data_IF_518868630841
#
_entry.id   IF_518868630841
#
_cell.length_a   1.000
_cell.length_b   1.000
_cell.length_c   1.000
_cell.angle_alpha   90.00
_cell.angle_beta   90.00
_cell.angle_gamma   90.00
#
_symmetry.space_group_name_H-M   'P 1'
#
loop_
_entity.id
_entity.type
_entity.pdbx_description
1 polymer ?
#
# COMPACT_ATOMS: atom_id res chain seq x y z
N UNK A 1 4.03 -32.58 -11.95
CA UNK A 1 4.22 -31.83 -10.75
C UNK A 1 3.93 -30.75 -9.96
N UNK A 2 2.63 -30.23 -9.98
CA UNK A 2 2.48 -29.41 -9.49
C UNK A 2 3.21 -28.79 -7.92
N UNK A 3 4.27 -28.31 -8.30
CA UNK A 3 5.12 -27.95 -7.20
C UNK A 3 3.83 -27.00 -6.10
N UNK A 4 3.62 -27.27 -4.85
CA UNK A 4 3.12 -26.49 -4.48
C UNK A 4 3.33 -25.80 -3.56
N UNK A 5 3.44 -23.83 -3.94
CA UNK A 5 4.46 -22.78 -3.51
C UNK A 5 3.59 -22.63 -2.19
N UNK A 6 4.01 -22.86 -1.36
CA UNK A 6 3.67 -22.83 -0.31
C UNK A 6 4.02 -20.92 0.29
N UNK A 7 3.08 -19.95 1.04
CA UNK A 7 2.76 -19.05 1.19
C UNK A 7 4.07 -18.25 1.95
N UNK A 8 4.94 -18.94 2.15
CA UNK A 8 6.45 -18.99 2.73
C UNK A 8 7.87 -18.57 1.84
N UNK A 9 7.18 -19.29 0.47
CA UNK A 9 8.35 -18.86 -1.02
C UNK A 9 7.99 -17.82 -1.30
N UNK A 10 6.88 -17.46 -0.98
CA UNK A 10 6.43 -15.59 -1.99
C UNK A 10 7.06 -14.57 -1.21
N UNK A 11 7.93 -13.95 -2.49
CA UNK A 11 8.50 -12.95 -2.08
C UNK A 11 8.71 -11.79 -2.34
N UNK A 12 8.51 -10.72 -1.70
CA UNK A 12 8.42 -8.88 -2.69
C UNK A 12 9.99 -8.37 -1.94
N UNK A 13 11.21 -8.40 -2.92
CA UNK A 13 11.75 -7.70 -2.25
C UNK A 13 12.61 -6.15 -3.19
N UNK A 14 12.69 -5.26 -2.88
CA UNK A 14 13.16 -4.00 -3.13
C UNK A 14 14.28 -3.99 -3.86
N UNK A 15 14.44 -3.43 -4.88
CA UNK A 15 15.84 -3.07 -5.60
C UNK A 15 16.23 -1.50 -5.15
N UNK A 16 17.54 -1.39 -4.87
CA UNK A 16 18.06 -0.08 -4.56
C UNK A 16 17.81 0.68 -5.67
N UNK A 17 17.01 1.73 -5.69
CA UNK A 17 16.83 3.21 -6.36
C UNK A 17 15.92 2.44 -7.62
N UNK A 18 15.40 1.33 -7.50
CA UNK A 18 14.62 0.78 -8.66
C UNK A 18 13.14 -0.12 -8.05
N UNK A 19 12.93 -1.13 -9.17
CA UNK A 19 11.69 -1.69 -9.33
C UNK A 19 11.30 -2.40 -7.89
N UNK A 20 9.89 -3.06 -7.76
CA UNK A 20 9.88 -4.43 -6.47
C UNK A 20 10.06 -5.50 -7.49
N UNK A 21 11.49 -6.69 -7.24
CA UNK A 21 11.58 -7.41 -7.48
C UNK A 21 10.05 -8.60 -6.77
N UNK A 22 9.59 -9.52 -7.14
CA UNK A 22 8.21 -10.13 -7.17
C UNK A 22 8.61 -11.69 -7.44
N UNK A 23 9.04 -12.91 -6.61
CA UNK A 23 9.18 -14.30 -7.03
C UNK A 23 8.09 -15.03 -6.26
N UNK A 24 7.94 -16.17 -7.05
CA UNK A 24 7.22 -17.50 -6.38
C UNK A 24 6.03 -16.55 -5.73
N UNK A 25 5.42 -15.49 -6.51
CA UNK A 25 3.95 -14.73 -6.44
C UNK A 25 3.29 -15.30 -7.31
N UNK A 26 2.17 -16.58 -6.66
CA UNK A 26 0.87 -17.17 -7.54
C UNK A 26 0.64 -16.77 -8.60
N UNK A 27 0.08 -15.64 -8.00
CA UNK A 27 -0.68 -14.74 -9.22
C UNK A 27 -0.84 -12.79 -8.81
N UNK A 28 -0.36 -12.59 -10.08
CA UNK A 28 -0.33 -10.97 -10.01
C UNK A 28 -1.85 -10.64 -10.94
N UNK A 29 -2.58 -9.83 -10.18
CA UNK A 29 -4.08 -9.61 -10.43
C UNK A 29 -4.16 -8.27 -10.55
N UNK A 30 -5.51 -7.88 -11.30
CA UNK A 30 -5.99 -6.12 -11.50
C UNK A 30 -6.88 -6.03 -10.36
N UNK A 31 -7.64 -5.03 -10.86
CA UNK A 31 -8.48 -4.22 -9.37
C UNK A 31 -9.79 -5.33 -9.58
N UNK A 32 -9.74 -5.83 -10.48
CA UNK A 32 -11.24 -6.62 -10.42
C UNK A 32 -11.30 -8.02 -10.36
N UNK A 33 -9.71 -8.33 -9.96
CA UNK A 33 -9.45 -9.49 -9.32
C UNK A 33 -8.92 -10.75 -10.18
N UNK A 34 -8.82 -10.14 -11.53
CA UNK A 34 -8.67 -11.31 -12.73
C UNK A 34 -6.99 -11.53 -12.59
N UNK A 35 -6.71 -12.56 -13.05
CA UNK A 35 -4.72 -13.02 -12.94
C UNK A 35 -4.66 -12.12 -14.51
N UNK A 36 -4.04 -11.53 -14.45
CA UNK A 36 -2.69 -10.76 -15.08
C UNK A 36 -1.07 -11.26 -15.64
N UNK A 37 -0.75 -12.13 -14.59
CA UNK A 37 0.48 -12.84 -15.04
C UNK A 37 0.81 -14.01 -13.40
N UNK A 38 1.23 -14.99 -14.46
CA UNK A 38 1.72 -15.86 -13.17
C UNK A 38 3.15 -16.67 -13.38
N UNK A 39 4.12 -15.48 -14.03
CA UNK A 39 5.58 -15.72 -13.97
C UNK A 39 6.23 -15.64 -12.87
N UNK A 40 7.01 -16.38 -13.01
CA UNK A 40 7.88 -16.78 -11.45
C UNK A 40 8.49 -16.17 -11.01
N UNK A 41 8.82 -14.93 -11.54
CA UNK A 41 9.52 -13.54 -11.23
C UNK A 41 9.05 -12.10 -12.04
N UNK A 42 8.47 -11.23 -11.24
CA UNK A 42 7.90 -10.04 -11.85
C UNK A 42 8.50 -9.14 -11.31
N UNK A 43 8.64 -8.04 -12.25
CA UNK A 43 9.59 -6.81 -12.04
C UNK A 43 8.38 -5.58 -11.90
N UNK A 44 7.77 -5.12 -11.15
CA UNK A 44 6.77 -3.68 -10.56
C UNK A 44 6.95 -2.75 -10.68
N UNK A 45 6.90 -1.73 -10.63
CA UNK A 45 7.16 -0.57 -10.77
C UNK A 45 6.98 0.40 -9.31
N UNK A 46 7.80 0.82 -9.06
CA UNK A 46 8.21 1.71 -7.59
C UNK A 46 8.24 3.27 -7.94
N UNK A 47 8.84 3.72 -9.12
CA UNK A 47 8.78 4.71 -9.26
C UNK A 47 7.75 5.55 -9.84
N UNK A 48 6.04 5.07 -9.97
CA UNK A 48 5.38 5.96 -10.33
C UNK A 48 5.58 5.76 -11.95
N UNK A 49 7.01 6.36 -13.03
CA UNK A 49 6.88 6.42 -14.37
C UNK A 49 6.88 5.46 -15.16
N UNK A 50 6.43 4.13 -14.83
CA UNK A 50 6.85 3.17 -15.97
C UNK A 50 5.39 3.32 -17.01
N UNK A 51 5.37 2.91 -17.85
CA UNK A 51 4.62 3.19 -19.17
C UNK A 51 3.96 2.39 -19.57
N UNK A 52 4.18 1.23 -18.48
CA UNK A 52 4.20 -0.21 -19.07
C UNK A 52 3.56 -0.78 -18.00
N UNK A 53 3.05 -0.02 -16.90
CA UNK A 53 2.40 -0.46 -15.29
C UNK A 53 1.42 -1.78 -15.35
N UNK A 54 1.31 -2.07 -14.59
CA UNK A 54 2.55 -2.30 -13.18
C UNK A 54 3.49 -2.74 -13.53
N UNK A 55 4.34 -3.22 -14.43
CA UNK A 55 5.63 -3.77 -14.48
C UNK A 55 6.78 -2.73 -14.87
N UNK A 56 7.79 -2.85 -14.54
CA UNK A 56 8.70 -1.88 -14.70
C UNK A 56 9.00 -1.48 -15.67
N UNK A 57 9.68 -0.73 -16.63
CA UNK A 57 10.11 -0.08 -17.89
C UNK A 57 11.47 0.51 -17.74
N UNK A 58 12.05 0.39 -16.68
CA UNK A 58 13.24 1.16 -16.63
C UNK A 58 13.65 3.00 -16.03
N UNK A 59 12.08 3.46 -16.37
CA UNK A 59 12.05 4.70 -16.12
C UNK A 59 12.32 5.11 -15.25
N UNK A 60 12.53 4.38 -14.09
CA UNK A 60 12.77 4.64 -12.61
C UNK A 60 14.45 5.58 -13.14
N UNK A 61 15.13 5.28 -13.80
CA UNK A 61 16.68 5.88 -14.22
C UNK A 61 16.44 7.43 -14.31
N UNK A 62 16.01 7.43 -15.80
CA UNK A 62 15.60 8.80 -16.07
C UNK A 62 14.69 9.43 -15.11
N UNK A 63 13.92 8.93 -14.23
CA UNK A 63 13.03 9.61 -13.64
C UNK A 63 14.14 9.93 -12.13
N UNK A 64 15.65 9.55 -12.03
CA UNK A 64 16.41 9.52 -10.84
C UNK A 64 15.48 9.49 -9.70
N UNK A 65 14.70 8.07 -9.71
CA UNK A 65 14.45 7.97 -8.50
C UNK A 65 14.88 7.20 -7.27
N UNK A 66 14.85 7.56 -6.20
CA UNK A 66 15.67 7.62 -5.31
C UNK A 66 14.78 6.83 -3.71
N UNK A 67 14.75 5.44 -3.63
CA UNK A 67 14.12 5.08 -2.25
C UNK A 67 14.95 5.57 -1.18
N UNK A 68 15.62 6.80 -0.94
CA UNK A 68 16.37 7.26 0.43
C UNK A 68 14.96 7.50 1.45
N UNK A 69 14.75 6.96 2.50
CA UNK A 69 14.04 7.84 3.31
C UNK A 69 14.09 9.26 3.73
N UNK A 70 13.42 10.31 3.25
CA UNK A 70 13.99 12.02 3.83
C UNK A 70 13.37 12.62 4.90
N UNK A 71 12.34 11.63 5.99
CA UNK A 71 12.06 11.84 7.05
C UNK A 71 12.51 10.74 7.53
N UNK A 72 13.12 10.98 9.12
CA UNK A 72 13.51 10.14 10.59
C UNK A 72 11.81 9.45 10.83
N UNK A 73 12.49 8.69 11.26
CA UNK A 73 10.87 8.02 11.90
C UNK A 73 10.34 9.08 13.31
N UNK A 74 9.29 9.73 13.01
CA UNK A 74 8.53 10.48 14.14
C UNK A 74 7.75 9.14 14.95
N UNK A 75 7.35 9.56 15.83
CA UNK A 75 6.77 8.79 17.07
C UNK A 75 5.77 7.64 16.77
N UNK A 76 6.23 7.26 15.66
CA UNK A 76 5.05 5.75 15.07
C UNK A 76 3.58 6.10 14.70
N UNK A 77 2.87 5.53 14.51
CA UNK A 77 1.59 5.34 14.00
C UNK A 77 0.65 5.53 15.28
N UNK A 78 -0.25 6.99 15.06
CA UNK A 78 -1.57 7.41 15.89
C UNK A 78 -2.72 6.34 15.77
N UNK A 79 -3.78 6.80 16.57
CA UNK A 79 -4.82 5.55 16.51
C UNK A 79 -5.79 7.19 16.83
N UNK A 80 -6.69 7.25 15.90
CA UNK A 80 -7.97 8.16 15.58
C UNK A 80 -9.34 6.91 15.97
N UNK A 81 -9.69 6.92 16.95
CA UNK A 81 -11.16 6.05 17.86
C UNK A 81 -12.53 6.60 17.16
N UNK A 82 -12.96 5.91 16.21
CA UNK A 82 -14.44 6.55 15.80
C UNK A 82 -15.49 5.55 16.12
N UNK A 83 -16.85 5.64 15.92
CA UNK A 83 -18.26 4.66 16.63
C UNK A 83 -18.02 3.68 15.39
N UNK A 84 -17.26 3.72 14.46
CA UNK A 84 -17.58 1.99 13.74
C UNK A 84 -15.93 1.73 13.39
N UNK A 85 -15.30 2.74 13.03
CA UNK A 85 -13.63 2.34 12.22
C UNK A 85 -12.86 3.62 13.23
N UNK A 86 -11.46 2.97 13.61
CA UNK A 86 -10.47 3.74 14.13
C UNK A 86 -9.68 3.72 13.19
N UNK A 87 -8.93 4.98 12.70
CA UNK A 87 -8.22 5.61 11.89
C UNK A 87 -7.05 4.97 12.86
N UNK A 88 -5.86 4.08 11.42
CA UNK A 88 -4.53 4.43 12.39
C UNK A 88 -3.49 5.62 11.39
N UNK A 89 -2.87 5.75 11.55
CA UNK A 89 -2.49 7.34 10.64
C UNK A 89 -0.84 7.30 11.19
N UNK A 90 0.21 6.62 10.88
CA UNK A 90 1.76 6.57 10.46
C UNK A 90 2.25 7.79 9.46
N UNK A 91 1.81 9.21 9.68
CA UNK A 91 2.31 10.48 8.78
C UNK A 91 3.57 10.37 8.42
N UNK A 92 4.85 9.68 8.90
CA UNK A 92 6.00 9.35 8.78
C UNK A 92 6.12 8.81 7.53
N UNK A 93 5.39 7.81 6.94
CA UNK A 93 5.05 7.21 5.62
C UNK A 93 4.68 8.13 4.71
N UNK A 94 3.79 9.27 5.12
CA UNK A 94 3.14 9.82 4.11
C UNK A 94 3.79 9.97 2.59
N UNK A 95 3.51 10.07 1.70
CA UNK A 95 3.50 10.25 0.42
C UNK A 95 3.32 11.79 0.00
N UNK A 96 1.84 12.01 0.57
CA UNK A 96 1.75 13.39 0.46
C UNK A 96 1.03 13.54 -1.13
N UNK A 97 0.31 12.09 -1.32
CA UNK A 97 -0.25 12.15 -2.63
C UNK A 97 -1.74 12.63 -2.65
N UNK A 98 -2.44 12.86 -1.58
CA UNK A 98 -3.66 13.72 -1.78
C UNK A 98 -4.59 12.88 -1.70
N UNK A 99 -4.84 11.44 -2.25
CA UNK A 99 -6.11 10.34 -2.32
C UNK A 99 -6.83 10.65 -0.73
N UNK A 100 -6.29 10.75 0.53
CA UNK A 100 -7.29 10.37 1.38
C UNK A 100 -8.09 12.10 1.34
N UNK A 101 -7.90 13.08 1.21
CA UNK A 101 -8.14 14.39 1.74
C UNK A 101 -9.37 14.60 0.35
N UNK A 102 -8.80 14.16 -0.95
CA UNK A 102 -9.79 13.87 -1.71
C UNK A 102 -10.96 13.32 -2.02
N UNK A 103 -10.92 12.13 -1.16
CA UNK A 103 -11.72 11.26 -1.17
C UNK A 103 -12.78 11.25 0.24
N UNK A 104 -12.13 11.86 1.42
CA UNK A 104 -12.88 11.75 2.50
C UNK A 104 -12.29 12.87 3.39
N UNK A 105 -12.54 14.20 2.75
CA UNK A 105 -11.78 15.53 3.09
C UNK A 105 -12.64 16.03 4.57
N UNK A 106 -13.78 15.66 4.82
CA UNK A 106 -14.25 15.65 6.32
C UNK A 106 -12.82 15.19 7.48
N UNK A 107 -13.01 13.85 7.28
CA UNK A 107 -12.04 13.16 7.75
C UNK A 107 -10.71 13.36 8.03
N UNK A 108 -9.71 13.90 6.93
CA UNK A 108 -8.45 13.78 6.75
C UNK A 108 -8.03 15.18 6.63
N UNK A 109 -8.72 16.34 6.35
CA UNK A 109 -8.16 17.56 6.27
C UNK A 109 -7.90 18.10 7.65
N UNK A 110 -8.45 17.50 8.24
CA UNK A 110 -8.36 18.36 9.75
C UNK A 110 -6.75 18.70 10.65
N UNK A 111 -6.29 19.68 10.79
CA UNK A 111 -4.93 19.94 11.86
C UNK A 111 -5.66 20.26 13.23
N UNK A 112 -5.00 19.62 13.88
CA UNK A 112 -4.99 19.91 15.13
C UNK A 112 -3.40 20.25 15.95
N UNK A 113 -3.39 20.62 16.99
CA UNK A 113 -2.01 21.48 17.54
C UNK A 113 -0.94 20.50 17.25
N UNK A 114 -0.81 19.23 17.53
CA UNK A 114 0.22 18.49 16.67
C UNK A 114 0.46 17.94 16.02
N UNK A 115 -0.02 18.56 14.42
CA UNK A 115 -0.60 18.27 13.27
C UNK A 115 -1.12 17.75 12.98
N UNK A 116 -1.41 16.56 11.91
CA UNK A 116 -2.85 16.31 11.10
C UNK A 116 -3.59 15.18 12.07
N UNK A 117 -4.55 15.67 12.24
CA UNK A 117 -5.50 14.91 12.86
C UNK A 117 -6.85 14.06 12.27
N UNK A 118 -6.76 13.05 12.13
CA UNK A 118 -7.90 12.11 12.01
C UNK A 118 -9.50 12.33 12.04
N UNK A 119 -10.42 12.55 11.96
CA UNK A 119 -11.52 12.51 12.50
C UNK A 119 -12.80 11.30 11.83
N UNK A 120 -12.52 10.29 12.09
CA UNK A 120 -13.43 9.02 11.49
C UNK A 120 -14.69 9.42 11.32
N UNK A 121 -15.24 9.72 12.43
CA UNK A 121 -16.78 9.80 12.57
C UNK A 121 -17.11 11.13 11.38
N UNK A 122 -16.21 11.75 11.20
CA UNK A 122 -16.70 12.85 10.33
C UNK A 122 -17.36 12.83 8.44
N UNK A 123 -16.69 11.56 7.95
CA UNK A 123 -17.20 10.91 6.88
C UNK A 123 -18.10 9.76 7.25
N UNK A 124 -18.81 9.09 5.95
CA UNK A 124 -18.97 7.66 5.76
C UNK A 124 -17.92 6.27 6.59
N UNK A 125 -18.24 5.65 6.95
CA UNK A 125 -17.06 4.12 7.17
C UNK A 125 -16.64 3.71 6.08
N UNK A 126 -17.40 3.64 4.99
CA UNK A 126 -17.16 3.07 3.63
C UNK A 126 -16.25 4.25 2.85
N UNK A 127 -16.80 5.51 2.72
CA UNK A 127 -15.95 6.64 2.20
C UNK A 127 -14.51 6.68 3.13
N UNK A 128 -14.23 6.58 4.17
CA UNK A 128 -12.71 6.51 4.90
C UNK A 128 -11.97 5.44 4.54
N UNK A 129 -12.74 3.95 4.49
CA UNK A 129 -12.07 2.92 4.18
C UNK A 129 -11.62 3.01 2.76
N UNK A 130 -12.59 3.34 2.10
CA UNK A 130 -11.88 3.82 0.34
C UNK A 130 -11.22 4.51 0.20
N UNK A 131 -11.26 5.78 0.85
CA UNK A 131 -9.59 6.51 0.99
C UNK A 131 -7.81 6.21 1.36
N UNK A 132 -7.99 5.31 2.75
CA UNK A 132 -7.66 4.55 3.04
C UNK A 132 -6.60 3.65 2.24
N UNK A 133 -8.00 2.71 1.46
CA UNK A 133 -7.70 1.68 0.74
C UNK A 133 -6.84 2.51 -0.89
N UNK A 134 -6.75 3.61 -1.37
CA UNK A 134 -6.29 4.55 -2.19
C UNK A 134 -4.68 5.47 -1.47
N UNK A 135 -3.98 4.86 -0.69
CA UNK A 135 -2.97 5.82 0.38
C UNK A 135 -1.87 5.12 -0.35
N UNK A 136 -0.97 5.34 -1.16
CA UNK A 136 -0.21 4.72 -1.88
C UNK A 136 1.12 4.28 -1.15
N UNK A 137 1.18 5.00 -0.19
CA UNK A 137 2.60 4.80 0.86
C UNK A 137 2.31 3.98 1.79
N UNK A 138 0.45 3.35 2.43
CA UNK A 138 0.15 2.61 3.61
C UNK A 138 0.81 3.57 4.51
N UNK A 139 0.15 4.75 4.96
CA UNK A 139 0.65 5.18 5.96
C UNK A 139 -0.49 5.37 6.68
N UNK A 140 -1.85 5.18 5.98
CA UNK A 140 -3.01 5.05 6.50
C UNK A 140 -3.58 3.41 6.60
N UNK A 141 -4.22 3.13 7.72
CA UNK A 141 -4.67 1.21 8.09
C UNK A 141 -5.89 1.86 9.06
N UNK A 142 -6.71 0.63 9.33
CA UNK A 142 -8.19 1.16 10.04
C UNK A 142 -7.89 -0.15 10.77
N UNK A 143 -8.69 -0.44 11.67
CA UNK A 143 -9.59 -1.15 12.97
C UNK A 143 -11.04 -1.08 12.33
N UNK A 144 -11.09 -2.41 12.73
CA UNK A 144 -12.57 -3.08 13.08
C UNK A 144 -12.94 -3.53 14.06
N UNK A 145 -13.63 -3.18 15.14
CA UNK A 145 -13.80 -3.75 16.55
C UNK A 145 -12.60 -3.72 17.31
N UNK A 146 -11.43 -2.84 17.28
CA UNK A 146 -10.22 -2.52 17.32
C UNK A 146 -9.31 -4.05 17.13
N UNK A 147 -9.39 -5.00 15.96
CA UNK A 147 -8.53 -5.45 14.89
C UNK A 147 -7.90 -4.67 14.07
N UNK A 148 -6.94 -4.62 13.37
CA UNK A 148 -6.79 -4.39 12.37
C UNK A 148 -6.62 -4.88 11.17
N UNK A 149 -7.63 -4.37 10.27
CA UNK A 149 -8.25 -4.63 8.89
C UNK A 149 -7.10 -5.25 7.84
N UNK A 150 -6.28 -5.88 7.72
CA UNK A 150 -5.83 -6.04 6.97
C UNK A 150 -6.14 -7.59 6.03
N UNK A 151 -5.91 -7.16 4.58
CA UNK A 151 -6.54 -7.51 3.33
C UNK A 151 -7.33 -9.07 3.32
N UNK A 152 -8.78 -8.80 3.07
CA UNK A 152 -9.29 -10.02 2.77
C UNK A 152 -9.07 -11.08 2.02
N UNK A 153 -7.86 -11.40 1.68
CA UNK A 153 -7.89 -12.30 0.35
C UNK A 153 -7.30 -13.35 1.11
N UNK A 154 -7.09 -14.38 0.92
CA UNK A 154 -6.74 -15.70 1.37
C UNK A 154 -6.17 -16.60 0.87
N UNK A 155 -5.76 -16.58 -0.26
CA UNK A 155 -4.64 -16.63 -1.79
C UNK A 155 -3.50 -15.82 -1.68
N UNK A 156 -1.82 -16.16 -1.44
CA UNK A 156 -0.83 -15.62 -1.79
C UNK A 156 -1.13 -14.71 -3.10
N UNK A 157 -0.53 -13.60 -3.71
CA UNK A 157 -0.95 -12.88 -4.67
C UNK A 157 -0.65 -11.43 -4.68
N UNK A 158 -0.40 -10.69 -5.76
CA UNK A 158 -0.57 -9.17 -5.51
C UNK A 158 -1.43 -9.08 -6.64
N UNK A 159 -2.23 -8.17 -5.75
CA UNK A 159 -3.08 -7.03 -6.52
C UNK A 159 -2.74 -5.52 -7.12
N UNK A 160 -3.01 -5.36 -8.00
CA UNK A 160 -2.71 -3.84 -8.68
C UNK A 160 -4.10 -3.25 -8.32
N UNK A 161 -4.17 -2.03 -7.74
CA UNK A 161 -5.46 -0.86 -7.66
C UNK A 161 -4.98 -0.34 -8.25
N UNK A 162 -6.35 0.37 -9.12
CA UNK A 162 -6.19 1.13 -10.35
C UNK A 162 -6.17 2.71 -9.72
N UNK A 163 -5.08 3.33 -10.20
CA UNK A 163 -4.61 4.37 -10.10
C UNK A 163 -4.40 4.46 -8.28
N UNK A 164 -3.93 3.17 -7.94
CA UNK A 164 -3.43 3.20 -6.69
C UNK A 164 -2.47 2.59 -6.15
N UNK A 165 -1.92 1.45 -4.54
CA UNK A 165 -0.94 0.66 -4.53
C UNK A 165 -1.18 -0.39 -4.59
N UNK A 166 -0.46 -0.92 -4.93
CA UNK A 166 -0.22 -2.55 -4.59
C UNK A 166 -0.20 -3.43 -3.90
N UNK A 167 -1.40 -4.25 -3.43
CA UNK A 167 -1.90 -4.81 -2.47
C UNK A 167 -1.31 -5.75 -2.48
N UNK A 168 -0.47 -6.08 -1.62
CA UNK A 168 0.46 -7.81 -1.19
C UNK A 168 0.04 -8.67 -0.38
N UNK A 169 -0.35 -9.83 -0.72
CA UNK A 169 -1.21 -10.65 0.01
C UNK A 169 -0.09 -12.52 0.31
N UNK A 170 -0.25 -12.38 1.90
CA UNK A 170 0.56 -13.08 2.13
C UNK A 170 1.71 -13.53 1.39
N UNK A 171 3.00 -12.74 1.03
CA UNK A 171 4.08 -12.73 0.47
C UNK A 171 4.29 -12.10 1.52
N UNK A 172 6.32 -12.75 2.00
CA UNK A 172 7.38 -12.26 2.64
C UNK A 172 7.88 -10.54 1.99
N UNK A 173 7.76 -9.47 2.82
CA UNK A 173 8.36 -8.40 2.26
C UNK A 173 9.93 -8.56 2.76
N UNK A 174 10.76 -8.79 1.96
CA UNK A 174 12.48 -8.10 2.55
C UNK A 174 12.73 -6.97 2.28
N UNK A 175 13.25 -5.99 3.24
CA UNK A 175 13.12 -4.40 3.41
C UNK A 175 14.36 -4.29 4.36
N UNK A 176 14.81 -3.24 3.91
CA UNK A 176 15.49 -2.57 5.43
C UNK A 176 14.83 -2.39 6.57
N UNK A 177 14.88 -2.82 7.73
CA UNK A 177 14.18 -2.80 8.99
C UNK A 177 14.32 -1.22 9.45
#
# INVERSE_FOLDING_TARGET
>A
DSTMVTPMDAEITPTPNGPLQAQRIPALKNDAGEIISTDEEIWLCRCGQSKNKPYCDGSHEAAKFSDKRLRANAAGPREFVGREITVVDDFSLCAHAGECVERAAATFFTKGPDGRVSQPDASPADEVIGAIRHCPSGALLYKLRGQLVSDYVTDTSVRVEKDGPLHVHQARLQGDA
#
